data_IF_183420749810
#
_entry.id   IF_183420749810
#
_cell.length_a   1.000
_cell.length_b   1.000
_cell.length_c   1.000
_cell.angle_alpha   90.00
_cell.angle_beta   90.00
_cell.angle_gamma   90.00
#
_symmetry.space_group_name_H-M   'P 1'
#
loop_
_entity.id
_entity.type
_entity.pdbx_description
1 polymer ?
#
# COMPACT_ATOMS: atom_id res chain seq x y z
N UNK A 1 -37.15 1.98 19.56
CA UNK A 1 -36.53 1.18 18.65
C UNK A 1 -36.16 2.19 18.12
N UNK A 2 -34.72 1.72 17.45
CA UNK A 2 -33.68 2.78 17.02
C UNK A 2 -34.05 4.42 16.40
N UNK A 3 -33.84 5.60 17.33
CA UNK A 3 -33.52 6.38 16.98
C UNK A 3 -31.84 6.17 16.81
N UNK A 4 -31.25 6.78 15.56
CA UNK A 4 -29.85 6.89 15.32
C UNK A 4 -29.29 5.64 14.36
N UNK A 5 -29.81 5.35 13.08
CA UNK A 5 -29.27 4.66 11.93
C UNK A 5 -28.27 5.66 11.18
N UNK A 6 -26.74 5.40 11.42
CA UNK A 6 -25.77 5.58 11.00
C UNK A 6 -25.26 6.59 11.20
N UNK A 7 -24.54 7.02 12.43
CA UNK A 7 -23.39 8.00 12.85
C UNK A 7 -21.96 8.22 11.33
N UNK A 8 -21.73 9.25 11.22
CA UNK A 8 -20.36 8.91 10.01
C UNK A 8 -19.04 8.44 11.17
N UNK A 9 -19.21 8.54 12.55
CA UNK A 9 -18.19 7.84 13.28
C UNK A 9 -18.28 6.28 13.43
N UNK A 10 -19.51 5.64 13.60
CA UNK A 10 -19.84 4.51 13.10
C UNK A 10 -19.41 3.76 11.96
N UNK A 11 -19.57 4.50 10.81
CA UNK A 11 -19.40 4.23 9.28
C UNK A 11 -17.58 4.13 9.28
N UNK A 12 -16.99 4.78 9.90
CA UNK A 12 -15.38 5.21 9.99
C UNK A 12 -14.66 4.04 10.98
N UNK A 13 -15.67 3.53 11.88
CA UNK A 13 -15.05 2.65 12.68
C UNK A 13 -15.16 1.40 12.02
N UNK A 14 -16.38 0.94 11.20
CA UNK A 14 -16.35 -0.06 10.64
C UNK A 14 -15.63 -0.52 9.11
N UNK A 15 -14.87 1.06 8.68
CA UNK A 15 -13.78 0.62 7.57
C UNK A 15 -12.74 0.76 8.29
N UNK A 16 -12.38 1.41 9.86
CA UNK A 16 -11.07 1.37 9.69
C UNK A 16 -10.85 -0.53 10.21
N UNK A 17 -11.69 -0.89 11.30
CA UNK A 17 -11.83 -2.63 11.45
C UNK A 17 -11.66 -3.13 10.29
N UNK A 18 -12.30 -2.93 9.04
CA UNK A 18 -11.89 -3.90 7.56
C UNK A 18 -10.15 -3.94 7.38
N UNK A 19 -9.94 -2.29 7.26
CA UNK A 19 -8.33 -2.06 6.89
C UNK A 19 -7.69 -2.82 7.93
N UNK A 20 -8.44 -3.08 9.39
CA UNK A 20 -6.70 -3.19 10.49
C UNK A 20 -7.01 -5.02 9.92
N UNK A 21 -8.58 -5.38 10.36
CA UNK A 21 -8.41 -7.16 9.82
C UNK A 21 -8.03 -7.28 8.60
N UNK A 22 -7.81 -6.40 7.67
CA UNK A 22 -6.94 -6.81 6.12
C UNK A 22 -5.55 -6.59 6.35
N UNK A 23 -5.29 -5.62 7.33
CA UNK A 23 -3.57 -5.63 7.73
C UNK A 23 -2.90 -6.70 8.02
N UNK A 24 -3.81 -7.94 9.37
CA UNK A 24 -3.49 -8.83 9.68
C UNK A 24 -3.33 -9.68 8.70
N UNK A 25 -3.89 -9.93 7.53
CA UNK A 25 -3.99 -11.13 6.65
C UNK A 25 -2.61 -10.51 5.08
N UNK A 26 -1.99 -9.60 4.80
CA UNK A 26 -1.59 -9.04 4.04
C UNK A 26 0.30 -9.44 4.62
N UNK A 27 0.68 -9.94 3.30
CA UNK A 27 2.29 -9.92 3.67
C UNK A 27 2.91 -8.20 3.90
N UNK A 28 3.20 -8.61 5.01
CA UNK A 28 4.42 -7.19 5.07
C UNK A 28 5.72 -7.27 3.27
N UNK A 29 5.65 -6.26 3.32
CA UNK A 29 6.89 -6.16 2.41
C UNK A 29 8.06 -5.90 2.66
N UNK A 30 9.14 -7.03 2.08
CA UNK A 30 10.68 -7.33 3.11
C UNK A 30 11.22 -6.24 3.09
N UNK A 31 11.11 -5.53 2.00
CA UNK A 31 12.16 -4.06 1.41
C UNK A 31 11.55 -2.58 1.94
N UNK A 32 10.87 -2.23 2.92
CA UNK A 32 9.93 -0.79 2.91
C UNK A 32 10.56 0.33 2.22
N UNK A 33 11.63 0.05 2.29
CA UNK A 33 13.14 1.40 2.24
C UNK A 33 12.92 1.02 0.64
N UNK A 34 12.29 0.44 0.17
CA UNK A 34 12.16 0.35 -2.06
C UNK A 34 11.05 0.45 -2.16
N UNK A 35 10.08 0.22 -1.57
CA UNK A 35 8.70 1.00 -1.76
C UNK A 35 8.39 2.22 -2.55
N UNK A 36 9.14 3.36 -1.66
CA UNK A 36 9.67 4.52 -2.60
C UNK A 36 9.76 4.35 -3.71
N UNK A 37 10.96 3.78 -4.49
CA UNK A 37 11.12 3.61 -5.83
C UNK A 37 10.26 2.89 -6.31
N UNK A 38 9.59 1.76 -5.82
CA UNK A 38 8.43 1.43 -6.88
C UNK A 38 7.33 2.08 -7.12
N UNK A 39 7.19 2.66 -5.90
CA UNK A 39 5.90 3.71 -6.33
C UNK A 39 6.67 4.96 -7.28
N UNK A 40 7.51 5.31 -7.07
CA UNK A 40 8.20 6.55 -8.37
C UNK A 40 8.16 5.77 -9.70
N UNK A 41 7.61 4.29 -9.77
CA UNK A 41 7.78 3.67 -10.95
C UNK A 41 9.44 3.29 -11.68
N UNK A 42 10.03 3.07 -10.85
CA UNK A 42 11.07 2.47 -10.77
C UNK A 42 11.29 0.68 -11.34
N UNK A 43 11.66 -0.02 -12.25
CA UNK A 43 11.45 -1.32 -12.12
C UNK A 43 12.62 -2.28 -11.30
N UNK A 44 12.07 -3.19 -10.78
CA UNK A 44 12.74 -4.32 -10.38
C UNK A 44 12.58 -5.62 -10.80
N UNK A 45 14.23 -6.12 -11.35
CA UNK A 45 14.21 -7.84 -11.59
C UNK A 45 14.91 -8.30 -10.75
N UNK A 46 13.83 -9.64 -10.36
CA UNK A 46 14.65 -10.50 -9.23
C UNK A 46 14.93 -9.64 -7.94
N UNK A 47 14.16 -8.72 -7.54
CA UNK A 47 14.43 -7.83 -6.55
C UNK A 47 15.48 -6.61 -6.50
N UNK A 48 16.39 -7.02 -7.77
CA UNK A 48 17.56 -5.48 -8.09
C UNK A 48 16.73 -4.49 -8.80
N UNK A 49 16.96 -3.57 -8.49
CA UNK A 49 16.93 -2.13 -8.82
C UNK A 49 17.97 -1.86 -10.45
N UNK A 50 16.69 -1.72 -11.68
CA UNK A 50 17.06 -2.07 -13.16
C UNK A 50 17.39 -0.53 -13.19
N UNK A 51 18.37 -0.01 -13.07
CA UNK A 51 18.53 1.19 -13.64
C UNK A 51 17.68 1.01 -15.22
N UNK A 52 17.56 2.39 -15.97
CA UNK A 52 17.18 2.07 -17.57
C UNK A 52 18.28 2.47 -17.89
N UNK A 53 18.64 1.96 -19.42
CA UNK A 53 20.21 1.89 -19.80
C UNK A 53 19.69 3.21 -20.71
N UNK A 54 19.16 4.23 -19.81
CA UNK A 54 19.14 5.81 -20.07
C UNK A 54 20.52 6.44 -19.97
N UNK A 55 21.22 5.54 -20.26
CA UNK A 55 22.76 6.44 -19.41
C UNK A 55 23.57 5.51 -20.74
N UNK A 56 23.03 4.96 -21.86
CA UNK A 56 24.05 4.80 -23.03
C UNK A 56 23.22 5.27 -24.24
N UNK A 57 22.94 6.23 -24.78
CA UNK A 57 23.12 6.64 -25.62
C UNK A 57 22.72 8.62 -25.91
N UNK A 58 23.69 9.03 -25.61
CA UNK A 58 24.06 10.44 -26.65
C UNK A 58 24.98 10.80 -25.48
#
# INVERSE_FOLDING_TARGET
MVRGAGSRSAALAMTFKLIESAQERWRAVNAPHLVALVRAGARFKRGVLVEREDASAA
#
